data_IF_889385370383
#
_entry.id   IF_889385370383
#
_cell.length_a   1.000
_cell.length_b   1.000
_cell.length_c   1.000
_cell.angle_alpha   90.00
_cell.angle_beta   90.00
_cell.angle_gamma   90.00
#
_symmetry.space_group_name_H-M   'P 1'
#
loop_
_entity.id
_entity.type
_entity.pdbx_description
1 polymer ?
#
# COMPACT_ATOMS: atom_id res chain seq x y z
N UNK A 1 22.21 -4.29 6.80
CA UNK A 1 21.24 -3.01 5.42
C UNK A 1 21.76 -3.26 3.89
N UNK A 2 23.06 -3.77 3.51
CA UNK A 2 23.03 -4.08 2.10
C UNK A 2 21.86 -5.00 1.51
N UNK A 3 21.63 -6.34 2.59
CA UNK A 3 20.76 -7.18 2.02
C UNK A 3 19.18 -6.89 1.86
N UNK A 4 18.74 -5.49 2.21
CA UNK A 4 17.42 -4.54 2.12
C UNK A 4 17.54 -3.60 0.98
N UNK A 5 18.85 -2.86 0.51
CA UNK A 5 19.57 -2.41 -0.62
C UNK A 5 18.95 -3.61 -1.88
N UNK A 6 19.44 -4.86 -1.64
CA UNK A 6 19.53 -5.39 -2.97
C UNK A 6 18.16 -6.50 -3.07
N UNK A 7 17.50 -6.44 -2.11
CA UNK A 7 16.00 -7.24 -2.04
C UNK A 7 15.34 -6.11 -2.36
N UNK A 8 14.68 -6.58 -3.82
CA UNK A 8 13.26 -5.61 -4.48
C UNK A 8 12.10 -5.89 -3.73
N UNK A 9 11.97 -6.54 -2.79
CA UNK A 9 10.69 -6.87 -1.81
C UNK A 9 10.46 -6.10 -0.57
N UNK A 10 11.66 -5.50 -0.43
CA UNK A 10 12.27 -4.63 0.29
C UNK A 10 11.76 -3.17 0.08
N UNK A 11 10.85 -2.53 0.45
CA UNK A 11 10.28 -0.82 -0.02
C UNK A 11 11.05 -0.16 1.52
N UNK A 12 10.52 -0.13 2.41
CA UNK A 12 11.21 0.49 3.89
C UNK A 12 11.70 -0.30 4.47
N UNK A 13 13.16 0.77 5.33
CA UNK A 13 13.77 0.14 6.02
C UNK A 13 14.17 1.10 7.00
N UNK A 14 13.79 0.92 8.78
CA UNK A 14 13.67 1.84 9.36
C UNK A 14 15.14 1.27 10.19
N UNK A 15 15.41 2.84 11.20
CA UNK A 15 16.74 2.19 11.64
C UNK A 15 16.13 2.56 13.04
N UNK A 16 16.31 1.98 14.21
CA UNK A 16 16.27 2.08 16.10
C UNK A 16 17.63 1.87 16.34
N UNK A 17 17.78 2.93 17.09
CA UNK A 17 19.12 2.95 17.84
C UNK A 17 19.19 3.39 19.32
N UNK A 18 20.06 3.11 20.02
CA UNK A 18 19.65 3.67 21.65
C UNK A 18 19.99 5.59 21.45
N UNK A 19 21.58 5.59 20.75
CA UNK A 19 21.83 7.08 20.49
C UNK A 19 21.84 7.86 19.14
N UNK A 20 20.76 8.87 18.41
CA UNK A 20 20.97 9.40 17.25
C UNK A 20 21.94 10.32 16.46
N UNK A 21 21.49 10.48 15.50
CA UNK A 21 22.44 11.46 14.52
C UNK A 21 23.12 12.61 15.03
N UNK A 22 21.80 13.34 15.91
CA UNK A 22 22.50 14.41 16.38
C UNK A 22 21.67 14.81 18.23
N UNK A 23 21.79 15.44 18.51
CA UNK A 23 20.84 16.33 19.81
C UNK A 23 21.35 17.59 20.30
N UNK A 24 19.91 18.13 20.42
CA UNK A 24 19.71 19.31 21.44
C UNK A 24 19.77 19.33 22.55
N UNK A 25 19.90 18.58 23.35
CA UNK A 25 20.15 18.53 24.65
C UNK A 25 21.78 19.24 24.95
N UNK A 26 21.64 20.02 25.63
CA UNK A 26 22.94 21.16 26.27
C UNK A 26 24.19 20.41 26.72
N UNK A 27 24.99 20.48 25.79
CA UNK A 27 26.10 19.88 26.15
C UNK A 27 26.60 18.08 25.06
N UNK A 28 25.39 17.71 24.43
CA UNK A 28 25.59 16.68 24.05
C UNK A 28 25.22 17.06 22.38
N UNK A 29 25.78 16.73 21.52
CA UNK A 29 25.65 16.80 20.15
C UNK A 29 25.49 15.51 19.23
N UNK A 30 24.82 14.24 19.74
CA UNK A 30 24.51 12.79 19.07
C UNK A 30 25.68 12.16 18.90
N UNK A 31 25.50 10.98 17.93
CA UNK A 31 26.69 10.28 17.76
C UNK A 31 27.75 10.52 16.37
N UNK A 32 28.68 10.57 16.58
CA UNK A 32 29.64 11.11 15.57
C UNK A 32 29.55 9.77 14.51
N UNK A 33 30.06 8.71 15.08
CA UNK A 33 29.75 7.05 14.49
C UNK A 33 28.58 7.12 13.66
N UNK A 34 27.39 7.56 13.91
CA UNK A 34 25.88 7.16 13.01
C UNK A 34 26.41 8.13 12.37
N UNK A 35 26.45 9.63 12.21
CA UNK A 35 26.73 10.69 11.48
C UNK A 35 27.82 9.97 10.42
N UNK A 36 28.35 9.39 10.41
CA UNK A 36 29.44 8.73 9.49
C UNK A 36 28.77 8.19 8.39
N UNK A 37 27.88 7.18 9.14
CA UNK A 37 26.82 6.32 8.13
C UNK A 37 25.97 7.24 7.32
N UNK A 38 25.64 8.37 7.59
CA UNK A 38 24.42 8.81 6.84
C UNK A 38 24.41 8.72 5.47
N UNK A 39 25.29 8.91 4.77
CA UNK A 39 25.64 8.30 3.19
C UNK A 39 25.14 6.98 2.66
N UNK A 40 25.38 5.66 3.75
CA UNK A 40 25.41 4.49 4.24
C UNK A 40 23.31 4.51 4.16
N UNK A 41 23.11 5.15 5.17
CA UNK A 41 21.42 5.42 5.42
C UNK A 41 20.91 5.72 3.92
N UNK A 42 21.06 6.62 3.27
CA UNK A 42 20.78 6.70 2.46
C UNK A 42 20.33 6.09 1.12
N UNK A 43 21.84 5.72 0.40
CA UNK A 43 21.83 4.50 0.03
C UNK A 43 21.17 2.85 -0.26
N UNK A 44 20.66 3.16 1.57
CA UNK A 44 19.91 1.32 1.38
C UNK A 44 18.55 1.87 1.84
N UNK A 45 17.90 2.57 1.24
CA UNK A 45 16.48 3.15 1.69
C UNK A 45 15.93 3.08 3.01
N UNK A 46 16.79 3.56 3.73
CA UNK A 46 16.25 3.93 5.27
C UNK A 46 15.14 5.14 4.90
N UNK A 47 14.49 5.40 5.85
CA UNK A 47 13.61 6.23 5.70
C UNK A 47 13.15 7.20 6.63
N UNK A 48 13.70 6.94 8.07
CA UNK A 48 14.30 7.27 9.36
C UNK A 48 14.72 6.74 10.13
N UNK A 49 15.66 7.56 10.68
CA UNK A 49 16.27 6.91 11.93
C UNK A 49 15.62 7.28 13.26
N UNK A 50 15.42 6.59 14.24
CA UNK A 50 14.92 6.82 15.43
C UNK A 50 15.82 5.90 16.75
N UNK A 51 15.52 7.21 17.38
CA UNK A 51 16.59 7.01 18.63
C UNK A 51 15.97 7.38 19.60
N UNK A 52 16.82 6.83 20.99
CA UNK A 52 15.95 7.35 22.34
C UNK A 52 17.53 8.67 23.23
N UNK A 53 17.58 7.59 24.44
CA UNK A 53 19.25 7.92 25.11
C UNK A 53 18.36 9.76 25.82
N UNK A 54 18.36 10.41 24.67
CA UNK A 54 18.04 11.72 25.46
C UNK A 54 16.58 12.18 25.44
N UNK A 55 16.09 12.54 26.97
CA UNK A 55 14.60 12.34 27.01
C UNK A 55 13.97 13.32 27.03
N UNK A 56 14.00 13.26 25.33
CA UNK A 56 12.30 14.34 24.98
C UNK A 56 12.24 14.06 23.75
N UNK A 57 11.52 14.91 22.84
CA UNK A 57 10.91 14.46 21.75
C UNK A 57 11.73 15.69 20.44
N UNK A 58 11.98 15.11 19.75
CA UNK A 58 12.40 15.90 18.23
C UNK A 58 12.50 15.28 17.38
N UNK A 59 12.11 16.03 16.31
CA UNK A 59 12.34 15.70 14.56
C UNK A 59 13.19 16.60 13.84
N UNK A 60 13.89 16.25 12.96
CA UNK A 60 14.94 16.60 12.48
C UNK A 60 15.39 16.44 11.11
N UNK A 61 16.00 16.89 9.68
CA UNK A 61 16.97 16.25 8.97
C UNK A 61 18.09 16.59 9.22
N UNK A 62 18.44 15.51 8.62
CA UNK A 62 20.18 15.42 8.38
C UNK A 62 20.46 16.30 7.28
N UNK A 63 21.63 16.48 7.42
CA UNK A 63 22.98 17.68 6.46
C UNK A 63 22.41 16.91 4.88
N UNK A 64 22.28 15.55 5.05
CA UNK A 64 21.86 15.03 3.50
C UNK A 64 20.58 14.50 2.91
N UNK A 65 19.22 15.37 4.12
CA UNK A 65 17.91 15.04 3.56
C UNK A 65 17.63 13.97 4.24
N UNK A 66 18.30 12.76 5.36
CA UNK A 66 17.24 12.19 5.81
C UNK A 66 16.51 11.88 7.46
N UNK A 67 15.61 11.89 7.48
CA UNK A 67 14.56 12.11 9.28
C UNK A 67 15.54 11.69 9.90
N UNK A 68 15.64 12.56 10.62
CA UNK A 68 15.48 11.37 12.10
C UNK A 68 14.80 12.01 13.46
N UNK A 69 14.62 11.23 14.72
CA UNK A 69 13.57 10.96 15.34
C UNK A 69 14.32 10.50 16.89
N UNK A 70 14.18 11.90 18.22
CA UNK A 70 14.32 11.16 19.25
C UNK A 70 13.45 11.21 19.87
N UNK A 71 12.86 10.20 20.44
CA UNK A 71 11.83 9.42 20.79
C UNK A 71 11.59 8.89 22.16
N UNK A 72 12.45 9.81 23.02
CA UNK A 72 13.42 9.39 24.59
C UNK A 72 12.46 9.85 25.52
N UNK A 73 11.12 10.31 25.48
CA UNK A 73 10.14 10.94 26.62
C UNK A 73 9.31 9.59 27.03
N UNK A 74 9.91 8.28 27.03
CA UNK A 74 8.77 7.23 27.39
C UNK A 74 9.31 7.00 29.27
N UNK A 75 9.38 7.98 30.00
CA UNK A 75 8.76 8.27 31.30
C UNK A 75 9.82 8.14 32.63
N UNK A 76 11.16 8.63 31.62
CA UNK A 76 12.11 9.13 32.45
C UNK A 76 12.04 10.62 33.08
N UNK A 77 12.54 11.27 34.03
CA UNK A 77 12.68 12.90 33.81
C UNK A 77 13.06 13.54 32.69
N UNK A 78 12.56 14.07 32.15
CA UNK A 78 12.38 15.10 31.10
C UNK A 78 13.26 16.00 31.19
N UNK A 79 14.73 15.97 29.82
CA UNK A 79 15.70 17.03 29.26
C UNK A 79 15.34 18.20 29.04
N UNK A 80 15.71 19.28 29.41
CA UNK A 80 15.96 20.56 28.07
C UNK A 80 16.35 19.99 27.20
N UNK A 81 15.77 20.51 25.88
CA UNK A 81 16.50 20.78 24.66
C UNK A 81 16.60 22.18 24.41
N UNK A 82 17.44 22.78 23.85
CA UNK A 82 17.72 24.03 23.12
C UNK A 82 18.41 23.48 21.30
N UNK A 83 17.36 23.63 20.42
CA UNK A 83 18.33 23.26 19.11
C UNK A 83 18.84 24.08 18.89
N UNK A 84 19.08 25.76 19.44
CA UNK A 84 19.44 26.77 18.82
C UNK A 84 20.95 26.54 19.27
N UNK A 85 21.47 25.78 20.10
CA UNK A 85 22.56 25.11 20.19
C UNK A 85 23.52 24.36 19.74
N UNK A 86 22.86 23.36 19.29
CA UNK A 86 23.11 22.45 18.24
C UNK A 86 23.30 23.08 16.70
N UNK A 87 24.58 23.89 17.00
CA UNK A 87 25.56 24.57 15.30
C UNK A 87 26.85 23.80 14.97
N UNK A 88 27.22 21.94 15.59
CA UNK A 88 28.35 21.60 15.00
C UNK A 88 28.41 20.98 13.48
N UNK A 89 27.44 20.32 13.32
CA UNK A 89 27.26 19.77 11.87
C UNK A 89 25.98 20.11 11.30
N UNK A 90 26.08 20.12 10.22
CA UNK A 90 24.52 20.23 8.83
C UNK A 90 23.54 19.34 9.57
N UNK A 91 22.58 20.01 9.94
CA UNK A 91 20.87 19.72 10.29
C UNK A 91 19.88 20.79 10.28
N UNK A 92 18.60 20.39 10.33
CA UNK A 92 17.52 21.14 10.38
C UNK A 92 16.95 20.65 11.68
N UNK A 93 16.47 21.26 12.51
CA UNK A 93 15.56 20.66 13.66
C UNK A 93 14.10 21.30 13.34
N UNK A 94 12.77 20.36 13.05
CA UNK A 94 11.89 20.92 12.84
C UNK A 94 10.66 20.95 14.12
N UNK A 95 11.12 19.72 15.30
CA UNK A 95 10.18 20.18 16.19
C UNK A 95 11.38 19.44 17.30
N UNK A 96 11.39 20.20 18.50
CA UNK A 96 12.03 19.85 19.66
C UNK A 96 11.40 20.46 21.12
N UNK A 97 11.24 19.35 21.67
CA UNK A 97 10.34 19.76 23.04
C UNK A 97 10.15 18.92 24.36
N UNK A 98 10.53 19.28 25.36
CA UNK A 98 10.94 18.39 26.47
C UNK A 98 9.34 17.97 27.18
N UNK A 99 9.46 16.49 26.63
CA UNK A 99 7.55 16.47 26.92
C UNK A 99 7.83 14.87 26.35
N UNK A 100 6.89 14.06 27.19
CA UNK A 100 6.92 12.81 27.35
C UNK A 100 6.01 12.44 25.81
N UNK A 101 6.15 11.18 25.24
CA UNK A 101 6.11 10.96 23.38
C UNK A 101 6.07 9.34 23.35
N UNK A 102 5.27 9.26 22.34
CA UNK A 102 5.42 8.03 21.24
C UNK A 102 4.65 8.20 20.26
N UNK A 103 5.77 7.28 19.25
CA UNK A 103 5.55 7.26 17.76
C UNK A 103 4.41 6.50 17.04
N UNK A 104 3.17 6.75 15.97
CA UNK A 104 2.56 5.61 15.65
C UNK A 104 3.12 5.99 14.17
N UNK A 105 3.66 4.63 13.70
CA UNK A 105 3.65 4.47 12.49
C UNK A 105 3.07 4.07 11.52
N UNK A 106 2.38 4.86 10.51
CA UNK A 106 1.62 3.52 9.20
C UNK A 106 2.30 3.39 8.08
N UNK A 107 1.89 2.18 8.16
CA UNK A 107 2.63 1.89 6.17
C UNK A 107 1.80 1.20 5.62
N UNK A 108 2.06 2.27 4.30
CA UNK A 108 0.62 1.30 3.40
C UNK A 108 1.27 1.76 2.01
N UNK A 109 1.71 0.27 1.78
CA UNK A 109 2.07 0.04 0.45
C UNK A 109 3.57 0.96 -0.05
N UNK A 110 3.61 2.19 -0.63
CA UNK A 110 4.63 3.16 -1.06
C UNK A 110 5.16 4.05 -0.04
N UNK A 111 3.87 4.00 0.64
CA UNK A 111 3.85 5.50 1.47
C UNK A 111 3.89 5.05 3.02
N UNK A 112 4.30 5.92 3.70
CA UNK A 112 4.82 5.96 5.11
C UNK A 112 4.04 6.91 5.89
N UNK A 113 3.80 7.40 7.07
CA UNK A 113 2.91 8.36 7.96
C UNK A 113 3.61 7.95 9.33
N UNK A 114 4.46 9.34 10.16
CA UNK A 114 4.83 9.26 11.27
C UNK A 114 4.35 10.22 11.57
N UNK A 115 3.55 9.79 13.05
CA UNK A 115 3.07 10.54 14.11
C UNK A 115 3.51 10.73 15.39
N UNK A 116 4.02 11.85 15.54
CA UNK A 116 4.40 11.68 17.13
C UNK A 116 3.41 12.72 17.88
N UNK A 117 3.12 11.36 19.43
CA UNK A 117 1.96 11.95 20.41
C UNK A 117 2.91 11.97 21.50
N UNK A 118 1.70 13.20 22.27
CA UNK A 118 2.00 13.01 23.60
C UNK A 118 1.41 12.11 24.49
N UNK A 119 1.33 11.81 26.03
CA UNK A 119 0.60 10.75 26.51
C UNK A 119 -1.60 11.12 26.63
N UNK A 120 -1.67 12.24 26.46
CA UNK A 120 -2.91 12.58 26.09
C UNK A 120 -3.30 12.26 24.20
N UNK A 121 -2.64 11.51 23.61
CA UNK A 121 -2.89 11.23 22.07
C UNK A 121 -2.51 12.46 21.36
N UNK A 122 -2.76 13.78 21.86
CA UNK A 122 -2.22 15.13 21.06
C UNK A 122 -1.12 14.38 20.10
N UNK A 123 -0.99 15.20 19.18
CA UNK A 123 -0.05 15.50 17.54
C UNK A 123 0.63 16.64 18.49
N UNK A 124 2.37 16.04 18.54
CA UNK A 124 3.26 17.06 18.20
C UNK A 124 3.86 17.28 17.10
N UNK A 125 3.55 16.37 16.18
CA UNK A 125 4.33 16.21 15.23
C UNK A 125 4.08 15.24 13.97
N UNK A 126 3.87 15.15 12.92
CA UNK A 126 3.31 14.58 11.66
C UNK A 126 4.27 14.66 10.12
N UNK A 127 4.47 13.86 9.79
CA UNK A 127 4.81 13.79 8.51
C UNK A 127 5.21 12.35 7.79
N UNK A 128 5.15 12.71 6.17
CA UNK A 128 4.99 11.56 5.01
C UNK A 128 5.93 11.30 4.32
N UNK A 129 6.02 9.89 3.85
CA UNK A 129 7.33 9.71 2.96
C UNK A 129 6.78 8.64 2.15
N UNK A 130 6.69 9.19 0.91
CA UNK A 130 6.54 8.64 -0.18
C UNK A 130 4.46 9.06 -1.05
N UNK A 131 3.93 8.49 -1.79
CA UNK A 131 2.74 8.81 -1.97
C UNK A 131 1.43 8.14 -1.28
N UNK A 132 0.65 8.68 -0.41
CA UNK A 132 -0.25 8.56 -0.36
C UNK A 132 -1.05 7.55 -0.95
N UNK A 133 -1.68 6.59 -0.39
CA UNK A 133 -2.97 5.72 -1.02
C UNK A 133 -3.78 6.01 -0.80
N UNK A 134 -4.88 5.74 -2.11
CA UNK A 134 -6.70 6.12 -2.30
C UNK A 134 -7.12 5.74 -0.98
N UNK A 135 -6.72 5.09 0.14
CA UNK A 135 -7.40 4.85 1.29
C UNK A 135 -6.38 3.45 2.31
N UNK A 136 -6.93 4.09 3.38
CA UNK A 136 -6.04 2.91 4.39
C UNK A 136 -7.23 1.92 5.36
N UNK A 137 -8.64 2.47 5.05
CA UNK A 137 -9.46 1.75 5.63
C UNK A 137 -10.87 2.16 4.84
N UNK A 138 -11.64 1.48 5.10
CA UNK A 138 -13.04 1.44 4.25
C UNK A 138 -13.74 2.75 3.97
N UNK A 139 -13.75 3.79 5.45
CA UNK A 139 -14.17 5.24 5.57
C UNK A 139 -13.36 6.15 4.73
N UNK A 140 -12.07 5.99 4.57
CA UNK A 140 -11.85 6.98 3.48
C UNK A 140 -12.35 6.97 1.98
N UNK A 141 -12.87 5.58 2.07
CA UNK A 141 -13.73 5.59 0.25
C UNK A 141 -15.17 6.42 0.10
N UNK A 142 -15.46 7.14 1.18
CA UNK A 142 -16.32 7.96 1.27
C UNK A 142 -17.08 8.70 0.32
N UNK A 143 -15.79 9.11 -0.01
CA UNK A 143 -15.92 10.42 -1.45
C UNK A 143 -15.79 10.02 -2.90
N UNK A 144 -15.70 9.01 -3.30
CA UNK A 144 -15.56 8.00 -4.00
C UNK A 144 -16.69 7.54 -4.79
N UNK A 145 -17.40 7.21 -6.12
CA UNK A 145 -18.40 6.79 -6.38
C UNK A 145 -18.72 5.27 -6.26
N UNK A 146 -19.77 5.39 -5.43
CA UNK A 146 -20.20 4.21 -5.11
C UNK A 146 -20.61 3.54 -6.46
N UNK A 147 -21.22 2.02 -6.09
CA UNK A 147 -21.55 0.91 -7.60
C UNK A 147 -23.12 1.55 -7.13
N UNK A 148 -23.59 0.51 -8.61
CA UNK A 148 -25.50 0.91 -8.57
C UNK A 148 -26.18 0.00 -7.49
N UNK A 149 -25.19 -1.16 -6.97
CA UNK A 149 -26.34 -1.77 -6.25
C UNK A 149 -25.98 -1.26 -4.34
N UNK A 150 -26.83 -1.37 -3.79
CA UNK A 150 -26.52 -1.81 -2.30
C UNK A 150 -25.17 -2.33 -1.56
N UNK A 151 -24.28 -1.67 -1.12
CA UNK A 151 -23.28 -2.60 -0.52
C UNK A 151 -22.78 -1.36 0.26
N UNK A 152 -21.22 -1.84 0.12
CA UNK A 152 -20.46 -1.10 1.53
C UNK A 152 -19.21 -0.88 0.61
N UNK A 153 -18.21 0.14 1.11
CA UNK A 153 -16.60 0.32 0.48
C UNK A 153 -16.28 -0.63 1.42
N UNK A 154 -15.11 -1.07 1.13
CA UNK A 154 -13.80 -1.50 1.53
C UNK A 154 -12.58 -1.26 0.79
N UNK A 155 -11.87 -0.90 1.54
CA UNK A 155 -9.96 -0.26 1.28
C UNK A 155 -9.63 -1.99 0.97
N UNK A 156 -9.19 -2.67 -0.46
CA UNK A 156 -8.20 -3.24 -0.80
C UNK A 156 -6.97 -3.30 0.00
N UNK A 157 -5.94 -4.76 -0.20
CA UNK A 157 -4.63 -4.73 0.54
C UNK A 157 -3.84 -4.20 -0.77
N UNK A 158 -4.52 -3.56 -1.99
CA UNK A 158 -3.56 -2.94 -2.26
C UNK A 158 -3.99 -0.96 -2.44
N UNK A 159 -4.69 -0.88 -1.16
CA UNK A 159 -5.06 0.79 -1.00
C UNK A 159 -6.16 1.09 -2.21
N UNK A 160 -7.27 0.14 -2.99
CA UNK A 160 -7.66 0.89 -3.87
C UNK A 160 -9.13 0.84 -3.15
N UNK A 161 -10.02 1.93 -2.74
CA UNK A 161 -11.44 1.57 -2.90
C UNK A 161 -11.88 0.66 -3.87
N UNK A 162 -12.77 0.16 -3.35
CA UNK A 162 -13.46 -1.05 -3.64
C UNK A 162 -14.73 -0.74 -3.59
N UNK A 163 -15.91 -0.29 -3.93
CA UNK A 163 -17.41 -0.81 -3.61
C UNK A 163 -17.96 -2.29 -3.85
N UNK A 164 -17.83 -3.03 -2.94
CA UNK A 164 -18.75 -4.26 -2.97
C UNK A 164 -19.71 -4.48 -2.68
N UNK A 165 -20.77 -5.33 -3.46
CA UNK A 165 -22.52 -5.56 -3.99
C UNK A 165 -22.43 -6.21 -2.34
N UNK A 166 -24.09 -5.67 -1.71
CA UNK A 166 -24.10 -6.69 -0.71
C UNK A 166 -24.66 -8.11 -1.33
N UNK A 167 -23.94 -8.92 -1.07
CA UNK A 167 -24.93 -10.38 -1.70
C UNK A 167 -26.17 -10.27 -1.86
N UNK A 168 -26.69 -10.46 -3.20
CA UNK A 168 -28.12 -10.89 -3.29
C UNK A 168 -28.65 -12.18 -2.49
N UNK A 169 -30.09 -11.47 -1.91
CA UNK A 169 -31.03 -12.60 -1.14
C UNK A 169 -31.08 -13.41 -1.70
N UNK A 170 -30.68 -14.69 -0.61
CA UNK A 170 -31.36 -16.30 -1.51
C UNK A 170 -33.07 -16.08 -1.51
N UNK A 171 -33.44 -16.86 -2.33
CA UNK A 171 -34.98 -17.05 -2.59
C UNK A 171 -35.26 -18.39 -3.82
N UNK A 172 -36.30 -18.79 -3.32
CA UNK A 172 -37.24 -19.39 -3.82
C UNK A 172 -38.01 -19.00 -5.13
N UNK A 173 -38.71 -17.91 -4.50
CA UNK A 173 -39.40 -17.30 -5.69
C UNK A 173 -39.20 -15.67 -5.40
N UNK A 174 -39.60 -14.67 -6.33
CA UNK A 174 -39.93 -13.35 -6.35
C UNK A 174 -40.39 -12.41 -5.17
N UNK A 175 -41.29 -13.45 -4.52
CA UNK A 175 -41.92 -12.88 -3.86
C UNK A 175 -41.38 -12.46 -2.10
N UNK A 176 -40.25 -13.26 -2.26
CA UNK A 176 -39.57 -13.79 -1.16
C UNK A 176 -38.74 -12.12 -0.65
N UNK A 177 -37.88 -11.71 -1.78
CA UNK A 177 -37.24 -10.47 -1.89
C UNK A 177 -37.72 -9.69 -1.43
N UNK A 178 -37.04 -9.40 -0.06
CA UNK A 178 -37.64 -7.69 0.77
C UNK A 178 -36.82 -6.85 0.48
N UNK A 179 -35.87 -6.52 0.04
CA UNK A 179 -34.69 -5.52 -0.89
C UNK A 179 -35.62 -4.71 -1.17
N UNK A 180 -34.99 -3.05 -0.95
CA UNK A 180 -35.55 -2.36 -1.40
C UNK A 180 -34.97 -1.75 -3.01
N UNK A 181 -36.07 -1.27 -4.25
CA UNK A 181 -35.77 -1.44 -4.79
C UNK A 181 -34.55 -0.32 -5.05
N UNK A 182 -33.30 -0.99 -6.10
CA UNK A 182 -32.18 0.08 -6.66
C UNK A 182 -32.03 1.02 -7.52
N UNK A 183 -32.15 1.84 -6.67
CA UNK A 183 -31.96 3.42 -7.15
C UNK A 183 -31.43 3.58 -8.58
N UNK A 184 -32.21 4.49 -9.36
CA UNK A 184 -31.61 4.65 -10.88
C UNK A 184 -31.66 3.48 -11.79
N UNK A 185 -32.34 2.34 -11.15
CA UNK A 185 -32.22 1.02 -12.17
C UNK A 185 -33.95 0.64 -12.52
N UNK A 186 -34.42 0.72 -13.55
CA UNK A 186 -35.60 0.70 -14.32
C UNK A 186 -36.92 0.43 -13.69
N UNK A 187 -38.03 0.63 -13.92
CA UNK A 187 -39.30 0.38 -13.35
C UNK A 187 -39.28 -1.56 -13.76
N UNK A 188 -39.27 -2.01 -12.77
CA UNK A 188 -39.59 -3.46 -12.67
C UNK A 188 -39.83 -4.26 -11.77
N UNK A 189 -40.40 -5.81 -11.29
CA UNK A 189 -40.16 -6.38 -10.10
C UNK A 189 -39.21 -7.21 -9.85
N UNK A 190 -38.60 -7.96 -7.96
CA UNK A 190 -38.48 -8.56 -7.79
C UNK A 190 -38.77 -9.98 -8.19
N UNK A 191 -37.58 -10.61 -9.53
CA UNK A 191 -37.28 -11.77 -9.57
C UNK A 191 -36.80 -13.02 -8.90
N UNK A 192 -36.85 -14.19 -8.53
CA UNK A 192 -35.49 -15.19 -8.32
C UNK A 192 -35.07 -15.90 -9.06
N UNK A 193 -33.80 -15.39 -9.63
CA UNK A 193 -32.80 -16.14 -10.21
C UNK A 193 -31.88 -16.64 -9.88
N UNK A 194 -31.71 -18.49 -10.82
CA UNK A 194 -30.87 -19.16 -10.20
C UNK A 194 -30.27 -18.95 -8.33
N UNK A 195 -32.00 -18.98 -7.76
CA UNK A 195 -32.11 -18.87 -6.69
C UNK A 195 -31.28 -17.65 -5.93
N UNK A 196 -31.66 -16.74 -6.63
CA UNK A 196 -30.74 -15.31 -6.10
C UNK A 196 -31.94 -14.21 -6.25
N UNK A 197 -32.13 -13.02 -5.65
CA UNK A 197 -32.94 -12.28 -5.47
C UNK A 197 -32.68 -11.26 -6.47
N UNK A 198 -33.21 -10.82 -7.49
CA UNK A 198 -33.03 -9.96 -8.75
C UNK A 198 -33.69 -8.95 -9.02
N UNK A 199 -33.18 -7.83 -8.98
CA UNK A 199 -34.33 -6.43 -9.87
C UNK A 199 -34.64 -6.95 -11.42
N UNK A 200 -35.58 -7.53 -11.66
CA UNK A 200 -35.68 -7.66 -12.93
C UNK A 200 -36.36 -6.51 -13.77
N UNK A 201 -35.99 -5.98 -14.16
CA UNK A 201 -35.96 -4.75 -15.17
C UNK A 201 -37.33 -4.97 -16.49
N UNK A 202 -36.70 -6.04 -16.80
CA UNK A 202 -37.76 -6.63 -18.18
C UNK A 202 -39.01 -8.04 -17.72
N UNK A 203 -39.05 -7.72 -16.51
CA UNK A 203 -40.00 -8.67 -15.52
C UNK A 203 -40.31 -10.17 -16.12
N UNK A 204 -39.47 -10.67 -16.94
CA UNK A 204 -38.85 -11.64 -17.55
C UNK A 204 -39.07 -12.96 -16.78
N UNK A 205 -38.99 -13.22 -15.09
CA UNK A 205 -39.54 -14.07 -14.31
C UNK A 205 -38.91 -15.35 -14.61
N UNK A 206 -39.52 -16.28 -13.57
CA UNK A 206 -39.15 -17.86 -13.98
C UNK A 206 -40.32 -18.49 -14.81
N UNK A 207 -39.79 -19.48 -14.77
CA UNK A 207 -40.42 -20.81 -16.02
C UNK A 207 -39.87 -21.75 -15.90
N UNK A 208 -40.48 -22.98 -15.73
CA UNK A 208 -40.72 -24.19 -16.28
C UNK A 208 -41.14 -24.90 -18.00
N UNK A 209 -41.91 -24.14 -18.57
CA UNK A 209 -42.29 -23.95 -19.20
C UNK A 209 -42.68 -22.92 -20.44
N UNK A 210 -42.56 -22.66 -21.40
CA UNK A 210 -43.37 -21.47 -22.14
C UNK A 210 -44.66 -20.68 -21.87
N UNK A 211 -45.41 -21.96 -20.97
CA UNK A 211 -47.31 -21.29 -20.73
C UNK A 211 -47.00 -20.51 -19.54
N UNK A 212 -46.19 -21.05 -18.98
CA UNK A 212 -45.40 -19.77 -17.47
C UNK A 212 -44.85 -18.49 -18.25
N UNK A 213 -44.78 -18.32 -19.13
CA UNK A 213 -44.04 -17.06 -19.37
C UNK A 213 -45.50 -16.00 -20.20
N UNK A 214 -47.06 -16.48 -20.45
CA UNK A 214 -47.41 -16.18 -21.66
C UNK A 214 -48.45 -14.62 -20.95
N UNK A 215 -48.20 -14.49 -19.73
CA UNK A 215 -48.87 -13.48 -19.12
C UNK A 215 -47.71 -12.06 -19.10
N UNK A 216 -46.60 -11.84 -19.15
CA UNK A 216 -45.57 -11.28 -19.10
C UNK A 216 -45.73 -10.24 -20.35
N UNK A 217 -45.69 -8.75 -19.45
CA UNK A 217 -45.61 -7.57 -20.47
C UNK A 217 -44.48 -7.22 -21.07
N UNK A 218 -44.19 -6.85 -22.03
CA UNK A 218 -43.22 -6.51 -22.68
C UNK A 218 -42.93 -5.28 -22.23
N UNK A 219 -41.79 -4.64 -22.39
CA UNK A 219 -41.09 -3.37 -22.01
C UNK A 219 -41.25 -2.56 -23.16
N UNK A 220 -40.68 -3.23 -24.48
CA UNK A 220 -40.47 -2.09 -25.93
C UNK A 220 -42.03 -2.93 -26.51
N UNK A 221 -42.10 -2.12 -27.22
CA UNK A 221 -43.26 -2.31 -28.25
C UNK A 221 -43.03 -2.86 -29.21
N UNK A 222 -42.53 -4.44 -30.04
CA UNK A 222 -42.06 -4.64 -30.84
C UNK A 222 -43.47 -5.54 -31.75
N UNK A 223 -43.56 -6.00 -32.89
CA UNK A 223 -44.50 -6.29 -33.54
C UNK A 223 -44.30 -8.00 -33.75
N UNK A 224 -45.27 -9.17 -33.19
CA UNK A 224 -44.71 -10.11 -32.79
C UNK A 224 -43.87 -10.79 -32.15
N UNK A 225 -43.72 -9.76 -30.95
CA UNK A 225 -42.84 -10.36 -29.86
C UNK A 225 -43.61 -11.09 -29.20
N UNK A 226 -42.63 -12.00 -28.47
CA UNK A 226 -43.12 -13.03 -27.30
C UNK A 226 -42.07 -13.44 -26.34
N UNK A 227 -42.93 -14.24 -25.25
CA UNK A 227 -41.81 -14.71 -24.35
C UNK A 227 -41.85 -16.16 -24.59
N UNK A 228 -40.31 -17.00 -24.27
CA UNK A 228 -40.11 -18.07 -24.47
C UNK A 228 -39.03 -18.61 -22.74
N UNK A 229 -40.18 -19.58 -22.38
CA UNK A 229 -38.98 -20.02 -21.38
C UNK A 229 -37.53 -20.56 -21.83
N UNK A 230 -36.32 -20.39 -21.52
CA UNK A 230 -34.83 -19.90 -21.96
C UNK A 230 -34.34 -20.01 -20.91
N UNK A 231 -33.35 -21.35 -20.26
CA UNK A 231 -32.71 -21.32 -18.96
C UNK A 231 -33.76 -21.28 -17.73
N UNK A 232 -34.72 -21.74 -17.67
CA UNK A 232 -35.66 -21.70 -16.86
C UNK A 232 -36.27 -19.87 -16.37
N UNK A 233 -35.97 -18.70 -17.25
CA UNK A 233 -36.49 -17.48 -17.54
C UNK A 233 -37.22 -17.19 -18.47
N UNK A 234 -37.85 -16.37 -18.22
CA UNK A 234 -39.05 -15.82 -19.64
C UNK A 234 -37.85 -14.69 -20.47
N UNK A 235 -37.85 -15.04 -21.21
CA UNK A 235 -36.64 -14.29 -22.13
C UNK A 235 -38.05 -13.52 -23.29
N UNK A 236 -37.36 -12.25 -23.23
CA UNK A 236 -38.09 -11.42 -24.55
C UNK A 236 -37.23 -11.79 -25.97
N UNK A 237 -38.44 -11.97 -27.05
CA UNK A 237 -37.67 -12.08 -28.13
C UNK A 237 -38.49 -11.47 -28.83
N UNK A 238 -37.70 -10.69 -29.37
CA UNK A 238 -38.17 -9.22 -30.74
C UNK A 238 -37.58 -9.81 -31.73
N UNK A 239 -38.51 -10.33 -32.92
CA UNK A 239 -38.41 -10.67 -34.03
C UNK A 239 -38.37 -9.37 -35.20
N UNK A 240 -36.98 -8.88 -35.30
CA UNK A 240 -37.18 -7.90 -35.93
C UNK A 240 -37.23 -8.76 -37.81
N UNK A 241 -37.65 -8.04 -38.48
CA UNK A 241 -37.74 -8.44 -40.01
C UNK A 241 -36.63 -7.75 -40.94
N UNK A 242 -35.58 -8.54 -40.58
CA UNK A 242 -34.89 -8.50 -41.69
C UNK A 242 -33.31 -7.66 -41.59
N UNK A 243 -32.07 -8.45 -40.99
CA UNK A 243 -30.94 -7.62 -41.54
C UNK A 243 -30.30 -7.05 -39.79
N UNK A 244 -29.51 -7.37 -39.60
CA UNK A 244 -27.83 -7.44 -39.92
C UNK A 244 -27.16 -8.95 -39.11
N UNK A 245 -26.39 -9.98 -39.77
CA UNK A 245 -25.43 -11.02 -38.96
C UNK A 245 -25.42 -10.97 -37.74
N UNK A 246 -25.22 -11.97 -37.08
CA UNK A 246 -24.08 -12.78 -36.75
C UNK A 246 -24.15 -13.98 -36.25
N UNK A 247 -24.02 -14.81 -37.21
CA UNK A 247 -24.25 -16.63 -37.55
C UNK A 247 -22.81 -16.95 -36.43
N UNK A 248 -23.10 -17.79 -36.03
CA UNK A 248 -22.31 -19.04 -35.09
C UNK A 248 -21.17 -19.37 -36.03
N UNK A 249 -19.98 -19.99 -35.39
CA UNK A 249 -19.12 -20.65 -35.95
C UNK A 249 -17.84 -20.88 -35.91
N UNK A 250 -17.54 -21.49 -35.37
CA UNK A 250 -15.82 -22.35 -35.06
C UNK A 250 -15.06 -22.49 -36.63
N UNK A 251 -14.05 -22.12 -36.74
CA UNK A 251 -13.57 -22.79 -38.03
C UNK A 251 -12.53 -22.26 -38.36
N UNK A 252 -10.96 -21.96 -38.31
CA UNK A 252 -9.45 -21.75 -38.97
C UNK A 252 -9.80 -21.48 -40.58
N UNK A 253 -9.06 -20.58 -40.57
CA UNK A 253 -8.39 -20.12 -42.12
C UNK A 253 -7.27 -19.32 -41.39
N UNK A 254 -5.70 -19.34 -41.70
CA UNK A 254 -5.14 -19.46 -42.44
C UNK A 254 -3.96 -18.17 -43.09
N UNK A 255 -2.98 -17.65 -42.63
CA UNK A 255 -1.93 -16.75 -42.69
C UNK A 255 -0.39 -16.61 -41.63
N UNK A 256 0.17 -17.77 -41.94
CA UNK A 256 1.42 -17.61 -42.90
C UNK A 256 2.15 -16.33 -42.72
N UNK A 257 3.66 -16.41 -41.42
CA UNK A 257 4.87 -15.85 -41.75
C UNK A 257 5.54 -15.49 -39.67
N UNK A 258 5.95 -17.22 -39.94
CA UNK A 258 7.40 -16.46 -39.72
C UNK A 258 8.03 -16.50 -38.50
N UNK A 259 8.66 -17.33 -37.79
CA UNK A 259 9.87 -17.30 -36.49
C UNK A 259 10.65 -16.66 -37.54
N UNK A 260 12.00 -16.42 -36.73
CA UNK A 260 12.82 -17.66 -36.43
C UNK A 260 13.21 -17.13 -35.03
N UNK A 261 14.14 -18.49 -34.36
CA UNK A 261 14.88 -18.90 -33.04
C UNK A 261 16.36 -19.22 -33.46
N UNK A 262 17.21 -18.98 -32.42
CA UNK A 262 18.46 -19.87 -32.44
C UNK A 262 19.47 -19.01 -33.20
N UNK A 263 20.76 -18.66 -33.25
CA UNK A 263 21.29 -19.65 -31.71
C UNK A 263 22.81 -18.96 -32.23
N UNK A 264 23.40 -19.04 -30.76
CA UNK A 264 24.80 -19.40 -30.30
C UNK A 264 26.26 -18.92 -30.94
N UNK A 265 26.60 -18.55 -29.60
CA UNK A 265 28.44 -18.66 -29.44
C UNK A 265 29.68 -18.07 -30.15
N UNK A 266 30.54 -17.38 -29.20
CA UNK A 266 32.23 -17.15 -29.50
C UNK A 266 32.21 -15.95 -28.51
N UNK A 267 32.83 -16.12 -27.45
CA UNK A 267 34.61 -15.90 -27.61
C UNK A 267 35.23 -14.53 -27.79
N UNK A 268 35.86 -14.03 -26.93
CA UNK A 268 37.25 -14.38 -26.10
C UNK A 268 37.59 -13.44 -25.23
N UNK A 269 38.32 -13.28 -24.44
CA UNK A 269 39.40 -13.03 -23.83
C UNK A 269 40.04 -11.91 -23.78
N UNK A 270 41.21 -11.04 -22.85
CA UNK A 270 42.32 -10.75 -22.66
C UNK A 270 41.82 -8.89 -22.80
N UNK A 271 43.19 -7.85 -21.81
CA UNK A 271 44.14 -8.39 -21.23
C UNK A 271 44.00 -7.21 -20.00
N UNK A 272 44.30 -7.47 -18.75
CA UNK A 272 44.94 -6.19 -18.18
C UNK A 272 46.73 -6.24 -18.24
N UNK A 273 47.21 -5.44 -18.38
CA UNK A 273 48.06 -5.03 -17.17
C UNK A 273 48.17 -3.39 -16.50
N UNK A 274 48.69 -2.94 -15.58
CA UNK A 274 49.21 -3.52 -14.29
C UNK A 274 49.85 -2.16 -13.31
N UNK A 275 50.23 -2.57 -12.24
CA UNK A 275 51.47 -2.03 -11.43
C UNK A 275 51.41 -0.53 -11.02
N UNK A 276 51.74 -0.29 -9.52
CA UNK A 276 52.62 -0.94 -8.65
C UNK A 276 52.82 0.03 -7.57
N UNK A 277 52.87 -0.43 -6.17
CA UNK A 277 53.73 -0.09 -5.21
C UNK A 277 53.85 1.57 -4.32
N UNK A 278 53.41 1.47 -3.15
CA UNK A 278 54.78 1.70 -2.29
C UNK A 278 54.03 1.34 -0.84
N UNK A 279 54.49 1.50 0.15
CA UNK A 279 55.39 0.77 0.78
C UNK A 279 56.33 1.33 2.02
N UNK A 280 56.13 0.67 3.50
CA UNK A 280 56.08 0.72 4.90
C UNK A 280 56.88 2.06 5.01
N UNK A 281 57.24 2.10 6.82
CA UNK A 281 57.79 1.77 7.60
C UNK A 281 57.64 2.22 8.98
N UNK A 282 58.20 1.50 10.57
CA UNK A 282 57.71 1.41 11.60
C UNK A 282 58.72 2.66 12.45
N UNK A 283 58.30 3.62 13.79
CA UNK A 283 57.38 2.90 15.24
C UNK A 283 57.95 3.79 15.73
N UNK A 284 58.01 4.26 17.37
CA UNK A 284 56.90 3.27 18.55
C UNK A 284 57.05 4.21 19.82
N UNK A 285 56.17 3.50 20.74
CA UNK A 285 56.10 4.31 22.11
C UNK A 285 54.65 5.50 22.41
N UNK A 286 54.32 5.80 23.45
CA UNK A 286 53.98 4.63 24.65
C UNK A 286 52.03 4.85 25.28
N UNK A 287 52.25 3.89 25.91
CA UNK A 287 51.43 3.55 27.69
C UNK A 287 50.07 4.85 27.49
N UNK A 288 48.85 4.55 27.97
CA UNK A 288 48.00 4.61 29.08
C UNK A 288 46.87 3.80 28.71
N UNK A 289 46.81 3.51 30.07
CA UNK A 289 45.63 2.41 30.72
C UNK A 289 44.12 2.92 30.29
N UNK A 290 43.54 2.44 29.87
CA UNK A 290 41.69 2.95 29.92
C UNK A 290 41.04 1.56 29.34
N UNK A 291 40.08 1.22 30.48
CA UNK A 291 38.93 0.14 30.35
C UNK A 291 38.32 0.21 29.14
N UNK A 292 38.36 -1.08 28.59
CA UNK A 292 37.34 -1.29 27.68
C UNK A 292 36.03 -1.39 28.34
N UNK A 293 35.09 -0.37 27.92
CA UNK A 293 33.53 -0.30 27.98
C UNK A 293 33.29 -0.88 26.92
N UNK A 294 32.80 -2.61 26.16
CA UNK A 294 32.45 -3.02 25.21
C UNK A 294 31.02 -2.35 25.25
N UNK A 295 31.11 -1.11 23.98
CA UNK A 295 29.25 -1.05 24.05
C UNK A 295 28.83 -2.10 22.99
N UNK A 296 27.66 -2.36 23.19
CA UNK A 296 27.06 -3.32 22.52
C UNK A 296 26.00 -2.74 21.83
N UNK A 297 26.27 -1.81 20.59
CA UNK A 297 25.78 -1.59 20.06
C UNK A 297 24.14 -2.60 18.95
N UNK A 298 23.34 -2.69 20.12
CA UNK A 298 22.42 -3.18 19.28
C UNK A 298 21.39 -2.86 17.92
N UNK A 299 22.00 -2.78 16.84
CA UNK A 299 21.28 -2.15 15.90
C UNK A 299 19.90 -3.04 15.64
N UNK A 300 19.18 -3.14 16.08
CA UNK A 300 17.84 -3.40 15.22
C UNK A 300 17.31 -2.91 14.49
N UNK A 301 17.14 -3.66 12.87
CA UNK A 301 16.33 -3.55 11.99
C UNK A 301 15.17 -4.23 11.87
N UNK A 302 14.56 -3.21 12.07
CA UNK A 302 13.12 -3.57 11.55
C UNK A 302 12.28 -3.98 9.82
N UNK A 303 12.34 -4.59 9.91
CA UNK A 303 11.98 -5.34 8.32
C UNK A 303 10.77 -5.80 8.15
N UNK A 304 9.71 -5.18 7.27
CA UNK A 304 8.32 -4.82 7.05
C UNK A 304 8.43 -6.01 5.62
N UNK A 305 7.64 -7.34 5.91
CA UNK A 305 7.55 -7.63 4.60
C UNK A 305 5.86 -7.52 3.55
N UNK A 306 6.17 -7.42 2.55
CA UNK A 306 4.63 -7.73 1.66
C UNK A 306 4.69 -9.89 1.92
N UNK A 307 3.63 -10.14 2.47
CA UNK A 307 2.72 -11.63 2.44
C UNK A 307 2.20 -11.21 1.26
N UNK A 308 2.09 -12.06 0.55
CA UNK A 308 1.36 -12.13 -1.08
C UNK A 308 0.70 -13.41 -0.52
N UNK A 309 -0.72 -13.40 -0.32
CA UNK A 309 -2.15 -14.36 -0.19
C UNK A 309 -2.41 -14.37 -1.64
#
# INVERSE_FOLDING_TARGET
>A
MEDAKNDATIEHVFVVTHIGFYSSKPGRNGSGQMRALLDQFKSNKVKVVMSGHDHYFEHGISGNGLHYIITGGGGAPLYETKPELSLLYPHEVLVSDSIHNYLVVTVAGNWVEVIAKDLDGKVLDSFEIGTAPTCIEAKDCKDEKAGTCPGSWTCTVSYQCLWSCKAAQSCNQGSECKEAQPTGTCKGDWTCINSACQWDCAQTGECSTDTDCKDKKPLIKCDNSYFKCDANVCEFYCPTGGGSTSGNGTGNTGATGEQPSGDSAGGTANDSPGSSSSGCHHGPFHSGSGALWMFCLLLAAMVVRRRWI
#
